data_IF_099822336994
#
_entry.id   IF_099822336994
#
_cell.length_a   1.000
_cell.length_b   1.000
_cell.length_c   1.000
_cell.angle_alpha   90.00
_cell.angle_beta   90.00
_cell.angle_gamma   90.00
#
_symmetry.space_group_name_H-M   'P 1'
#
loop_
_entity.id
_entity.type
_entity.pdbx_description
1 polymer ?
#
# COMPACT_ATOMS: atom_id res chain seq x y z
N UNK A 1 -29.61 9.52 17.23
CA UNK A 1 -27.73 9.82 17.58
C UNK A 1 -27.40 10.25 16.41
N UNK A 2 -27.48 11.84 16.65
CA UNK A 2 -26.60 12.43 15.36
C UNK A 2 -25.47 12.65 15.22
N UNK A 3 -24.78 11.71 16.40
CA UNK A 3 -23.01 12.15 16.33
C UNK A 3 -22.69 10.70 15.52
N UNK A 4 -23.75 9.61 14.94
CA UNK A 4 -23.37 8.40 14.27
C UNK A 4 -23.62 8.61 13.03
N UNK A 5 -24.23 9.53 12.33
CA UNK A 5 -24.80 10.11 10.92
C UNK A 5 -23.92 9.69 10.19
N UNK A 6 -22.63 10.65 10.33
CA UNK A 6 -21.58 10.78 9.22
C UNK A 6 -21.27 9.65 8.84
N UNK A 7 -21.47 7.94 9.84
CA UNK A 7 -20.73 6.80 9.76
C UNK A 7 -21.16 6.29 8.60
N UNK A 8 -22.85 5.93 9.19
CA UNK A 8 -24.09 5.38 8.20
C UNK A 8 -24.66 5.72 7.08
N UNK A 9 -24.64 7.61 6.89
CA UNK A 9 -25.24 7.66 6.07
C UNK A 9 -24.60 8.72 4.71
N UNK A 10 -23.25 7.53 4.78
CA UNK A 10 -22.13 7.58 3.36
C UNK A 10 -22.88 7.72 1.81
N UNK A 11 -22.77 9.30 1.46
CA UNK A 11 -23.19 9.37 -0.02
C UNK A 11 -22.87 8.10 -1.33
N UNK A 12 -23.74 7.50 -2.15
CA UNK A 12 -23.41 6.52 -2.99
C UNK A 12 -22.56 7.05 -4.38
N UNK A 13 -21.56 6.77 -4.02
CA UNK A 13 -20.38 7.34 -5.06
C UNK A 13 -20.21 6.12 -6.16
N UNK A 14 -20.48 5.11 -6.12
CA UNK A 14 -20.24 3.78 -6.89
C UNK A 14 -20.22 3.95 -8.17
N UNK A 15 -21.17 4.77 -9.01
CA UNK A 15 -21.42 5.10 -10.19
C UNK A 15 -19.91 6.05 -11.01
N UNK A 16 -19.71 7.20 -9.74
CA UNK A 16 -18.54 7.50 -9.52
C UNK A 16 -17.72 6.90 -9.90
N UNK A 17 -17.57 6.22 -8.78
CA UNK A 17 -15.83 5.39 -9.09
C UNK A 17 -15.43 4.16 -10.35
N UNK A 18 -16.91 3.81 -10.52
CA UNK A 18 -17.03 3.11 -11.86
C UNK A 18 -16.24 3.47 -12.88
N UNK A 19 -17.05 5.06 -13.49
CA UNK A 19 -16.46 5.86 -14.93
C UNK A 19 -15.11 5.90 -14.52
N UNK A 20 -14.62 6.31 -13.07
CA UNK A 20 -13.13 6.82 -12.87
C UNK A 20 -12.11 5.18 -13.24
N UNK A 21 -12.70 4.88 -12.45
CA UNK A 21 -11.62 3.38 -12.92
C UNK A 21 -12.14 2.67 -14.38
N UNK A 22 -13.12 2.87 -15.14
CA UNK A 22 -13.53 2.63 -16.19
C UNK A 22 -12.63 3.40 -17.49
N UNK A 23 -12.62 4.58 -17.18
CA UNK A 23 -11.90 5.30 -18.24
C UNK A 23 -10.28 5.43 -18.04
N UNK A 24 -9.76 4.94 -17.64
CA UNK A 24 -8.47 5.12 -17.02
C UNK A 24 -7.67 3.52 -17.51
N UNK A 25 -7.13 4.01 -18.61
CA UNK A 25 -6.18 2.53 -19.23
C UNK A 25 -4.51 2.17 -18.56
N UNK A 26 -4.42 2.95 -17.44
CA UNK A 26 -3.47 2.86 -16.63
C UNK A 26 -3.83 0.69 -15.77
N UNK A 27 -2.60 0.14 -15.29
CA UNK A 27 -3.21 -0.45 -14.08
C UNK A 27 -3.61 -0.83 -13.32
N UNK A 28 -4.72 -1.42 -13.07
CA UNK A 28 -5.71 -0.97 -11.79
C UNK A 28 -5.20 -0.98 -10.52
N UNK A 29 -4.30 -0.93 -9.89
CA UNK A 29 -3.66 -0.65 -8.65
C UNK A 29 -3.28 0.91 -8.76
N UNK A 30 -2.74 1.29 -10.06
CA UNK A 30 -2.62 2.85 -10.28
C UNK A 30 -3.99 3.77 -10.75
N UNK A 31 -4.99 3.34 -10.83
CA UNK A 31 -6.18 4.28 -11.69
C UNK A 31 -6.47 5.08 -10.38
N UNK A 32 -6.47 4.95 -9.62
CA UNK A 32 -6.90 6.01 -8.04
C UNK A 32 -6.08 7.37 -7.88
N UNK A 33 -6.46 8.45 -8.26
CA UNK A 33 -5.35 10.31 -7.51
C UNK A 33 -4.83 9.57 -6.84
N UNK A 34 -4.50 8.67 -5.47
CA UNK A 34 -4.06 8.46 -4.19
C UNK A 34 -2.93 7.58 -4.70
N UNK A 35 -3.39 6.20 -5.16
CA UNK A 35 -2.77 5.34 -5.93
C UNK A 35 -1.02 4.96 -5.82
N UNK A 36 -0.26 6.00 -6.36
CA UNK A 36 0.73 6.46 -6.34
C UNK A 36 1.51 6.41 -4.91
N UNK A 37 1.11 7.14 -4.37
CA UNK A 37 1.68 7.40 -3.03
C UNK A 37 1.23 5.87 -2.01
N UNK A 38 0.37 5.27 -2.31
CA UNK A 38 -0.03 4.13 -1.71
C UNK A 38 1.15 2.98 -2.09
N UNK A 39 0.96 3.09 -3.39
CA UNK A 39 2.07 1.91 -4.44
C UNK A 39 3.34 2.21 -3.79
N UNK A 40 4.18 3.81 -3.73
CA UNK A 40 5.25 4.05 -3.68
C UNK A 40 5.38 3.78 -2.24
N UNK A 41 4.74 3.74 -1.28
CA UNK A 41 4.91 3.61 0.35
C UNK A 41 5.12 1.86 0.33
N UNK A 42 4.40 1.48 -0.06
CA UNK A 42 4.59 -0.04 -0.31
C UNK A 42 5.87 -0.33 -0.69
N UNK A 43 6.43 0.08 -2.01
CA UNK A 43 7.27 -0.39 -3.25
C UNK A 43 8.60 0.13 -1.86
N UNK A 44 8.37 0.94 -1.57
CA UNK A 44 9.75 1.58 -0.41
C UNK A 44 10.05 0.82 1.01
N UNK A 45 8.56 0.64 1.84
CA UNK A 45 8.77 -0.75 3.02
C UNK A 45 9.50 -2.07 2.86
N UNK A 46 8.74 -2.31 1.65
CA UNK A 46 9.03 -3.87 0.79
C UNK A 46 10.61 -3.95 0.07
N UNK A 47 11.23 -2.95 0.14
CA UNK A 47 12.22 -3.03 -0.51
C UNK A 47 13.38 -3.01 0.48
N UNK A 48 13.03 -2.39 1.43
CA UNK A 48 13.80 -1.80 2.69
C UNK A 48 13.62 -3.59 3.23
N UNK A 49 12.93 -4.05 3.49
CA UNK A 49 12.31 -5.02 4.28
C UNK A 49 13.20 -6.51 3.83
N UNK A 50 13.28 -6.58 2.24
CA UNK A 50 13.53 -7.15 1.32
C UNK A 50 15.38 -7.21 1.67
N UNK A 51 15.83 -6.01 1.38
CA UNK A 51 17.08 -6.02 1.55
C UNK A 51 18.12 -6.40 3.09
N UNK A 52 17.14 -5.66 4.15
CA UNK A 52 17.45 -5.87 5.46
C UNK A 52 17.06 -7.88 5.13
N UNK A 53 16.45 -8.32 5.02
CA UNK A 53 16.25 -10.08 5.19
C UNK A 53 17.16 -10.55 4.66
N UNK A 54 17.90 -10.34 3.10
CA UNK A 54 18.99 -10.83 2.44
C UNK A 54 19.85 -10.19 3.10
N UNK A 55 20.34 -9.04 3.63
CA UNK A 55 21.74 -8.84 4.59
C UNK A 55 21.64 -9.80 5.76
N UNK A 56 20.68 -10.04 6.50
CA UNK A 56 20.29 -10.85 7.16
C UNK A 56 20.39 -12.32 7.14
N UNK A 57 19.93 -13.02 6.15
CA UNK A 57 20.11 -14.31 5.11
C UNK A 57 22.00 -14.28 5.14
N UNK A 58 22.98 -13.26 4.63
CA UNK A 58 24.16 -13.46 4.05
C UNK A 58 25.38 -13.22 5.50
N UNK A 59 24.46 -12.83 6.80
CA UNK A 59 25.12 -12.81 8.09
C UNK A 59 24.90 -14.02 8.95
N UNK A 60 23.74 -14.38 8.87
CA UNK A 60 23.93 -15.77 9.10
C UNK A 60 24.59 -17.23 8.78
N UNK A 61 24.41 -17.19 7.35
CA UNK A 61 25.28 -17.75 6.34
C UNK A 61 27.27 -18.04 6.89
N UNK A 62 27.65 -16.49 7.24
CA UNK A 62 28.57 -15.80 7.73
C UNK A 62 28.98 -16.38 8.96
N UNK A 63 27.91 -16.65 10.02
CA UNK A 63 28.24 -17.08 11.10
C UNK A 63 28.48 -16.32 12.16
N UNK A 64 28.38 -14.69 11.64
CA UNK A 64 28.05 -13.42 12.54
C UNK A 64 27.56 -13.78 13.83
N UNK A 65 27.93 -13.83 14.67
CA UNK A 65 27.37 -13.28 16.47
C UNK A 65 26.90 -12.21 16.40
N UNK A 66 25.35 -12.41 16.96
CA UNK A 66 24.61 -11.28 17.24
C UNK A 66 25.38 -10.20 18.57
N UNK A 67 25.67 -9.00 17.89
CA UNK A 67 26.01 -8.09 19.25
C UNK A 67 24.53 -7.84 20.19
N UNK A 68 24.98 -8.65 21.26
CA UNK A 68 23.93 -8.11 22.75
C UNK A 68 24.02 -6.42 22.93
#
# INVERSE_FOLDING_TARGET
MIILSPLYEKPNRVVERQKLYQLDTKPVYLRLPRSRLYVGVFGALFTVGMVSTTYGIVHLVKGKQATE
#
